data_IF_288188964594
#
_entry.id   IF_288188964594
#
_cell.length_a   1.000
_cell.length_b   1.000
_cell.length_c   1.000
_cell.angle_alpha   90.00
_cell.angle_beta   90.00
_cell.angle_gamma   90.00
#
_symmetry.space_group_name_H-M   'P 1'
#
loop_
_entity.id
_entity.type
_entity.pdbx_description
1 polymer ?
#
# COMPACT_ATOMS: atom_id res chain seq x y z
N UNK A 1 19.19 -9.51 5.94
CA UNK A 1 19.07 -8.75 4.43
C UNK A 1 17.91 -9.67 4.36
N UNK A 2 16.35 -9.40 4.32
CA UNK A 2 15.41 -10.09 3.68
C UNK A 2 15.15 -9.84 2.32
N UNK A 3 14.35 -10.17 1.18
CA UNK A 3 13.57 -10.44 0.23
C UNK A 3 12.18 -10.15 0.63
N UNK A 4 11.44 -8.46 0.43
CA UNK A 4 9.77 -8.22 0.91
C UNK A 4 9.78 -8.54 -0.43
N UNK A 5 8.79 -9.67 -0.37
CA UNK A 5 7.84 -9.97 -1.78
C UNK A 5 6.40 -9.92 -1.71
N UNK A 6 5.90 -8.58 -2.55
CA UNK A 6 4.60 -8.49 -2.74
C UNK A 6 3.55 -9.60 -3.62
N UNK A 7 3.15 -10.48 -3.04
CA UNK A 7 2.65 -11.02 -4.00
C UNK A 7 1.46 -11.59 -3.95
N UNK A 8 0.81 -12.37 -5.07
CA UNK A 8 -0.40 -12.67 -4.85
C UNK A 8 -1.09 -13.68 -6.29
N UNK A 9 -2.11 -13.22 -7.00
CA UNK A 9 -2.80 -14.06 -8.12
C UNK A 9 -1.42 -14.62 -9.13
N UNK A 10 -0.32 -13.85 -9.29
CA UNK A 10 0.89 -14.30 -10.30
C UNK A 10 1.60 -15.16 -9.45
N UNK A 11 1.83 -14.94 -8.09
CA UNK A 11 2.31 -15.77 -7.80
C UNK A 11 1.80 -15.96 -6.05
N UNK A 12 1.32 -17.18 -5.90
CA UNK A 12 1.04 -17.36 -4.61
C UNK A 12 1.85 -17.27 -3.59
N UNK A 13 1.04 -16.96 -2.32
CA UNK A 13 2.20 -16.74 -1.33
C UNK A 13 2.47 -18.17 -0.90
N UNK A 14 2.37 -19.07 -0.68
CA UNK A 14 2.37 -20.63 -0.79
C UNK A 14 3.50 -21.10 -1.73
N UNK A 15 3.59 -20.57 -2.79
CA UNK A 15 4.27 -21.07 -4.04
C UNK A 15 5.68 -22.08 -3.33
N UNK A 16 6.24 -23.35 -3.84
CA UNK A 16 7.38 -23.60 -3.72
C UNK A 16 8.85 -22.51 -4.16
N UNK A 17 8.57 -21.99 -5.17
CA UNK A 17 9.53 -20.87 -5.60
C UNK A 17 9.65 -19.71 -4.63
N UNK A 18 8.75 -19.24 -3.56
CA UNK A 18 9.32 -18.67 -2.30
C UNK A 18 9.56 -19.26 -0.77
N UNK A 19 9.80 -20.34 -0.97
CA UNK A 19 10.59 -21.65 -0.09
C UNK A 19 11.62 -21.07 0.08
N UNK A 20 12.87 -20.41 -0.05
CA UNK A 20 13.70 -19.92 0.32
C UNK A 20 13.61 -19.04 1.74
N UNK A 21 14.19 -19.35 2.41
CA UNK A 21 14.72 -18.12 3.75
C UNK A 21 13.93 -16.70 3.58
N UNK A 22 15.13 -16.94 2.84
CA UNK A 22 15.47 -15.10 2.72
C UNK A 22 14.37 -14.28 2.08
N UNK A 23 13.23 -14.71 1.66
CA UNK A 23 12.15 -14.20 1.10
C UNK A 23 10.91 -14.09 2.13
N UNK A 24 10.34 -13.48 2.29
CA UNK A 24 9.66 -12.61 3.16
C UNK A 24 8.04 -12.69 2.06
N UNK A 25 7.34 -13.32 2.13
CA UNK A 25 6.14 -13.22 1.38
C UNK A 25 5.19 -11.76 1.95
N UNK A 26 4.70 -11.09 1.47
CA UNK A 26 4.06 -10.04 1.68
C UNK A 26 2.41 -9.97 0.60
N UNK A 27 1.48 -9.63 1.44
CA UNK A 27 0.16 -9.30 0.68
C UNK A 27 0.44 -9.03 -1.05
N UNK A 28 -0.28 -8.59 -2.02
CA UNK A 28 -0.34 -7.85 -2.97
C UNK A 28 -0.15 -6.39 -2.51
N UNK A 29 0.49 -5.62 -2.84
CA UNK A 29 1.11 -4.24 -2.06
C UNK A 29 -0.09 -3.40 -2.91
N UNK A 30 -0.36 -2.53 -1.00
CA UNK A 30 -1.22 -1.53 -1.19
C UNK A 30 -0.63 -0.79 -0.77
N UNK A 31 -1.18 0.70 -0.96
CA UNK A 31 -1.23 2.18 -0.68
C UNK A 31 -0.42 1.83 0.89
N UNK A 32 0.24 2.38 0.75
CA UNK A 32 1.19 2.51 2.58
C UNK A 32 2.11 1.47 3.35
N UNK A 33 2.18 0.01 2.54
CA UNK A 33 2.97 -1.11 2.91
C UNK A 33 4.06 -1.03 2.73
N UNK A 34 4.91 0.29 1.59
CA UNK A 34 6.20 0.76 2.06
C UNK A 34 6.68 1.18 2.62
N UNK A 35 5.82 1.84 3.57
CA UNK A 35 6.30 2.57 5.13
C UNK A 35 6.36 2.01 6.19
N UNK A 36 5.99 0.29 5.88
CA UNK A 36 6.19 -0.57 6.99
C UNK A 36 7.43 -0.98 7.69
N UNK A 37 7.42 -0.40 9.06
CA UNK A 37 9.09 -0.67 10.09
C UNK A 37 9.84 -1.29 9.39
N UNK A 38 9.29 -2.61 9.60
CA UNK A 38 10.49 -3.76 9.13
C UNK A 38 10.76 -3.43 7.89
N UNK A 39 10.64 -2.92 7.04
CA UNK A 39 11.68 -2.63 5.64
C UNK A 39 12.83 -1.99 6.12
N UNK A 40 14.56 -1.87 5.81
CA UNK A 40 15.15 -1.65 6.23
C UNK A 40 15.90 -1.27 4.91
N UNK A 41 16.95 -0.11 4.80
CA UNK A 41 17.45 -0.28 3.99
C UNK A 41 19.15 -1.08 3.59
N UNK A 42 18.85 -2.15 4.57
CA UNK A 42 19.64 -3.49 3.93
C UNK A 42 18.64 -4.42 3.58
N UNK A 43 17.81 -4.10 3.40
CA UNK A 43 16.22 -5.18 2.32
C UNK A 43 16.38 -4.78 0.84
N UNK A 44 15.66 -5.91 0.39
CA UNK A 44 14.96 -5.36 -1.13
C UNK A 44 13.90 -5.70 -0.94
N UNK A 45 13.31 -4.94 -1.80
CA UNK A 45 11.50 -4.79 -2.24
C UNK A 45 11.41 -5.49 -3.17
N UNK A 46 10.41 -6.61 -3.55
CA UNK A 46 10.06 -7.30 -4.59
C UNK A 46 8.60 -7.14 -4.97
N UNK A 47 8.33 -6.07 -6.15
CA UNK A 47 6.72 -5.79 -6.28
C UNK A 47 6.35 -6.69 -7.45
N UNK A 48 5.54 -7.88 -7.52
CA UNK A 48 5.25 -8.33 -8.28
C UNK A 48 3.16 -8.12 -8.38
N UNK A 49 2.62 -8.21 -7.37
CA UNK A 49 1.70 -8.20 -7.38
C UNK A 49 1.33 -6.76 -6.99
N UNK A 50 -0.20 -5.86 -6.67
CA UNK A 50 -0.43 -4.79 -6.20
C UNK A 50 -1.86 -5.51 -6.12
N UNK A 51 -3.21 -4.50 -4.72
CA UNK A 51 -4.18 -4.53 -5.07
C UNK A 51 -5.08 -3.21 -5.98
N UNK A 52 -5.80 -4.20 -6.49
CA UNK A 52 -7.08 -3.65 -7.79
C UNK A 52 -8.30 -3.43 -6.86
N UNK A 53 -9.09 -2.33 -7.43
CA UNK A 53 -10.33 -2.07 -6.93
C UNK A 53 -10.79 -1.78 -4.99
N UNK A 54 -10.27 -2.81 -4.57
CA UNK A 54 -10.37 -2.95 -3.46
C UNK A 54 -9.60 -1.83 -2.42
N UNK A 55 -8.73 -1.49 -2.87
CA UNK A 55 -7.61 -0.68 -2.08
C UNK A 55 -7.15 0.38 -3.19
N UNK A 56 -6.62 1.82 -2.78
CA UNK A 56 -5.95 2.15 -3.14
C UNK A 56 -4.25 1.70 -3.54
N UNK A 57 -3.65 1.74 -5.02
CA UNK A 57 -3.11 0.62 -5.08
C UNK A 57 -1.55 1.54 -4.58
N UNK A 58 -0.10 1.19 -5.02
CA UNK A 58 0.91 1.37 -4.52
C UNK A 58 1.34 3.07 -5.10
N UNK A 59 1.93 4.12 -4.47
CA UNK A 59 1.98 5.48 -5.36
C UNK A 59 3.45 5.33 -5.66
N UNK A 60 3.77 6.14 -6.69
CA UNK A 60 5.18 6.24 -7.32
C UNK A 60 6.04 6.80 -6.05
N UNK A 61 5.49 7.67 -5.25
CA UNK A 61 6.15 8.81 -4.11
C UNK A 61 6.34 7.71 -2.89
N UNK A 62 5.90 6.55 -3.37
CA UNK A 62 6.17 5.56 -1.80
C UNK A 62 7.55 4.70 -2.38
N UNK A 63 7.49 4.10 -3.86
CA UNK A 63 8.78 3.70 -3.90
C UNK A 63 9.47 4.53 -4.15
N UNK A 64 9.91 6.15 -4.46
CA UNK A 64 10.60 6.69 -4.60
C UNK A 64 11.06 6.97 -3.19
N UNK A 65 10.31 7.27 -2.41
CA UNK A 65 10.33 7.34 -1.22
C UNK A 65 11.76 6.20 -0.26
N UNK A 66 11.26 4.85 -0.85
CA UNK A 66 11.55 3.69 -0.25
C UNK A 66 13.44 3.82 -1.02
N UNK A 67 13.36 3.74 -2.20
CA UNK A 67 14.55 4.22 -2.92
C UNK A 67 15.69 5.09 -2.33
N UNK A 68 14.84 6.19 -1.98
CA UNK A 68 15.52 7.22 -1.18
C UNK A 68 16.32 6.92 0.22
N UNK A 69 15.57 6.17 0.71
CA UNK A 69 16.29 5.35 2.25
C UNK A 69 17.89 4.09 1.72
N UNK A 70 17.83 4.01 0.21
CA UNK A 70 18.92 3.19 0.17
C UNK A 70 18.18 1.65 -0.21
N UNK A 71 17.15 1.59 0.42
CA UNK A 71 16.44 0.23 -0.13
C UNK A 71 16.25 -0.31 -1.73
N UNK A 72 16.99 -1.02 -1.99
CA UNK A 72 16.33 -1.92 -3.18
C UNK A 72 15.46 -2.07 -3.58
N UNK A 73 14.47 -1.62 -4.65
CA UNK A 73 13.49 -1.85 -5.29
C UNK A 73 13.30 -2.72 -6.89
N UNK A 74 12.93 -3.96 -6.90
CA UNK A 74 12.73 -4.61 -8.36
C UNK A 74 11.23 -4.56 -8.18
N UNK A 75 10.56 -4.50 -9.79
CA UNK A 75 9.57 -4.65 -10.36
C UNK A 75 9.27 -5.88 -11.33
N UNK A 76 8.54 -6.46 -10.94
CA UNK A 76 8.59 -7.60 -12.27
C UNK A 76 6.74 -7.99 -12.28
N UNK A 77 6.20 -8.53 -13.32
CA UNK A 77 5.16 -8.58 -13.69
C UNK A 77 4.17 -8.23 -13.26
N UNK A 78 2.51 -8.04 -13.50
CA UNK A 78 1.54 -7.67 -12.91
C UNK A 78 2.18 -5.64 -12.88
N UNK A 79 1.85 -4.87 -11.69
CA UNK A 79 2.09 -3.93 -11.26
C UNK A 79 3.26 -3.59 -11.05
N UNK A 80 4.08 -4.36 -10.63
CA UNK A 80 5.37 -4.38 -10.29
C UNK A 80 6.29 -3.98 -11.46
N UNK A 81 5.94 -4.36 -12.78
CA UNK A 81 6.80 -4.24 -14.06
C UNK A 81 6.01 -2.96 -14.57
N UNK A 82 4.94 -2.56 -14.51
CA UNK A 82 4.72 -1.22 -14.88
C UNK A 82 5.12 -0.12 -13.78
N UNK A 83 5.64 -0.22 -12.75
CA UNK A 83 6.16 0.94 -11.88
C UNK A 83 7.18 0.82 -11.69
N UNK A 84 8.50 -0.24 -12.34
CA UNK A 84 9.43 -0.09 -12.88
C UNK A 84 9.78 0.42 -14.05
N UNK A 85 9.22 0.18 -15.19
CA UNK A 85 9.12 0.81 -16.27
C UNK A 85 8.92 2.56 -16.03
N UNK A 86 8.19 3.12 -15.35
CA UNK A 86 7.98 4.29 -15.39
C UNK A 86 8.98 4.73 -13.78
N UNK A 87 9.79 4.09 -13.38
CA UNK A 87 10.28 4.59 -12.11
C UNK A 87 12.11 4.13 -12.33
N UNK A 88 12.26 3.51 -13.91
CA UNK A 88 13.65 3.34 -14.36
C UNK A 88 14.58 4.41 -14.10
N UNK A 89 14.32 5.87 -14.38
CA UNK A 89 14.97 6.61 -14.65
C UNK A 89 15.51 7.00 -12.91
N UNK A 90 14.53 6.44 -11.66
CA UNK A 90 14.36 6.85 -10.28
C UNK A 90 15.18 6.03 -9.80
N UNK A 91 15.85 4.66 -10.20
CA UNK A 91 16.62 3.76 -9.63
C UNK A 91 15.86 2.46 -9.22
N UNK A 92 14.58 2.29 -9.62
CA UNK A 92 13.70 0.99 -9.32
C UNK A 92 14.33 0.01 -10.54
N UNK A 93 14.49 -1.35 -10.44
CA UNK A 93 15.25 -2.17 -10.81
C UNK A 93 13.79 -3.26 -11.47
N UNK A 94 13.36 -3.04 -13.14
CA UNK A 94 12.82 -3.86 -13.21
C UNK A 94 13.26 -4.97 -13.93
N UNK A 95 12.49 -6.19 -14.01
CA UNK A 95 12.88 -7.22 -14.52
C UNK A 95 11.79 -8.10 -15.30
N UNK A 96 12.35 -9.24 -16.53
CA UNK A 96 11.03 -9.87 -17.27
C UNK A 96 10.67 -9.72 -18.48
N UNK A 97 9.91 -9.99 -19.55
CA UNK A 97 9.10 -10.01 -20.50
C UNK A 97 8.30 -8.91 -20.48
N UNK A 98 7.26 -8.93 -19.18
CA UNK A 98 5.94 -7.53 -19.16
C UNK A 98 7.12 -5.92 -18.92
N UNK A 99 8.25 -6.03 -17.86
CA UNK A 99 9.03 -4.95 -17.66
C UNK A 99 9.68 -4.14 -19.20
N UNK A 100 9.69 -5.38 -19.91
CA UNK A 100 10.72 -4.80 -21.42
C UNK A 100 9.59 -4.27 -22.41
N UNK A 101 8.39 -4.63 -21.81
CA UNK A 101 7.48 -4.58 -23.20
C UNK A 101 6.86 -3.19 -22.51
N UNK A 102 6.68 -2.73 -21.31
CA UNK A 102 6.40 -1.66 -21.00
C UNK A 102 7.60 -0.43 -21.19
N UNK A 103 8.56 -0.56 -20.99
CA UNK A 103 9.55 0.21 -20.86
C UNK A 103 9.65 0.75 -22.50
N UNK A 104 9.76 -0.45 -23.10
CA UNK A 104 10.03 0.13 -24.63
C UNK A 104 8.45 0.71 -25.58
N UNK A 105 7.39 0.64 -24.69
CA UNK A 105 5.98 1.24 -25.22
C UNK A 105 5.35 0.01 -25.90
N UNK A 106 5.65 -1.57 -25.87
CA UNK A 106 5.46 -2.48 -26.89
C UNK A 106 3.53 -2.54 -25.93
N UNK A 107 3.79 -2.26 -24.68
CA UNK A 107 2.43 -2.49 -24.23
C UNK A 107 2.76 -0.80 -23.21
N UNK A 108 1.15 -0.40 -23.44
CA UNK A 108 0.55 0.68 -23.02
C UNK A 108 -0.55 0.71 -22.00
N UNK A 109 -1.10 -0.39 -21.83
CA UNK A 109 -2.53 -0.40 -20.91
C UNK A 109 -2.38 -1.27 -19.57
N UNK A 110 -2.82 -0.35 -18.75
CA UNK A 110 -2.92 -1.01 -17.47
C UNK A 110 -3.85 -2.71 -17.25
N UNK A 111 -4.34 -2.74 -18.40
CA UNK A 111 -5.88 -3.64 -18.69
C UNK A 111 -4.86 -4.89 -18.89
N UNK A 112 -3.78 -5.06 -19.28
CA UNK A 112 -2.72 -5.79 -20.52
C UNK A 112 -2.50 -6.63 -19.04
N UNK A 113 -2.16 -6.41 -17.99
CA UNK A 113 -1.53 -6.99 -17.22
C UNK A 113 -2.80 -7.56 -15.54
N UNK A 114 -3.45 -6.91 -15.54
CA UNK A 114 -4.77 -6.87 -14.29
C UNK A 114 -5.48 -7.95 -14.78
N UNK A 115 -5.98 -8.91 -13.89
CA UNK A 115 -6.91 -10.31 -13.49
C UNK A 115 -8.37 -9.89 -12.43
N UNK A 116 -9.29 -10.26 -12.35
CA UNK A 116 -9.88 -10.63 -11.52
C UNK A 116 -9.14 -11.84 -10.37
N UNK A 117 -9.50 -11.56 -8.90
CA UNK A 117 -8.48 -12.52 -8.37
C UNK A 117 -10.08 -12.54 -7.08
N UNK A 118 -9.29 -13.75 -6.48
CA UNK A 118 -10.05 -14.66 -5.24
C UNK A 118 -9.87 -13.38 -4.05
N UNK A 119 -10.49 -12.85 -3.29
CA UNK A 119 -10.55 -12.37 -2.16
C UNK A 119 -9.26 -13.12 -0.92
N UNK A 120 -8.68 -12.61 -0.31
CA UNK A 120 -7.30 -12.91 0.94
C UNK A 120 -8.21 -14.27 1.14
N UNK A 121 -8.26 -15.64 1.93
CA UNK A 121 -6.61 -16.11 1.20
C UNK A 121 -5.88 -16.86 0.05
N UNK A 122 -7.52 -17.02 -0.56
CA UNK A 122 -6.80 -17.77 -1.88
C UNK A 122 -6.56 -17.22 -3.27
N UNK A 123 -6.45 -15.66 -3.07
CA UNK A 123 -5.63 -14.71 -4.31
C UNK A 123 -5.65 -15.56 -5.69
N UNK A 124 -6.51 -16.40 -5.74
CA UNK A 124 -6.11 -17.13 -7.05
C UNK A 124 -7.00 -16.41 -8.37
N UNK A 125 -6.21 -16.10 -9.75
CA UNK A 125 -6.60 -15.68 -10.34
C UNK A 125 -7.93 -16.16 -11.41
N UNK A 126 -9.04 -15.89 -11.57
CA UNK A 126 -10.15 -15.92 -12.35
C UNK A 126 -10.15 -15.39 -14.23
N UNK A 127 -9.00 -14.85 -13.86
CA UNK A 127 -9.20 -14.23 -15.85
C UNK A 127 -7.78 -14.65 -16.01
N UNK A 128 -7.64 -14.43 -17.36
CA UNK A 128 -6.15 -14.21 -18.23
C UNK A 128 -6.02 -12.59 -18.63
N UNK A 129 -4.84 -12.20 -18.01
CA UNK A 129 -4.36 -11.09 -18.25
C UNK A 129 -4.04 -10.97 -20.32
N UNK A 130 -3.88 -10.01 -20.97
CA UNK A 130 -3.58 -9.81 -22.10
C UNK A 130 -2.52 -10.37 -22.56
N UNK A 131 -1.10 -10.03 -21.37
CA UNK A 131 0.14 -10.79 -21.72
C UNK A 131 0.60 -11.74 -21.85
N UNK A 132 -0.54 -12.59 -20.87
CA UNK A 132 -0.69 -14.13 -21.02
C UNK A 132 -1.20 -15.11 -22.39
N UNK A 133 -2.02 -14.04 -22.76
CA UNK A 133 -3.01 -14.39 -24.21
C UNK A 133 -2.37 -13.98 -25.23
N UNK A 134 -1.04 -12.96 -25.19
CA UNK A 134 -0.22 -12.63 -26.04
C UNK A 134 0.67 -13.77 -26.26
N UNK A 135 1.43 -14.52 -25.41
CA UNK A 135 1.98 -15.52 -25.26
C UNK A 135 1.26 -16.44 -25.82
N UNK A 136 0.63 -17.13 -25.73
CA UNK A 136 -0.34 -18.08 -25.94
C UNK A 136 -0.63 -18.18 -27.53
N UNK A 137 -0.78 -16.95 -28.36
CA UNK A 137 -1.29 -16.91 -29.90
C UNK A 137 0.07 -16.89 -30.13
N UNK A 138 1.31 -16.14 -29.76
CA UNK A 138 2.25 -16.13 -30.55
C UNK A 138 3.34 -18.12 -30.74
N UNK A 139 2.87 -18.81 -29.43
CA UNK A 139 3.37 -19.95 -29.18
C UNK A 139 2.82 -20.61 -30.57
N UNK A 140 1.25 -20.22 -30.81
CA UNK A 140 -0.07 -21.36 -30.99
C UNK A 140 0.27 -20.73 -32.95
N UNK A 141 0.46 -19.59 -33.00
CA UNK A 141 1.66 -19.27 -34.67
C UNK A 141 2.74 -19.94 -34.61
N UNK A 142 3.63 -20.41 -33.75
CA UNK A 142 4.56 -20.42 -33.79
C UNK A 142 4.74 -22.39 -34.11
N UNK A 143 3.48 -22.67 -33.54
CA UNK A 143 3.50 -24.19 -33.60
C UNK A 143 2.31 -24.56 -34.96
N UNK A 144 2.08 -23.59 -35.84
CA UNK A 144 1.24 -23.60 -36.76
C UNK A 144 -0.24 -23.69 -36.45
N UNK A 145 -0.65 -24.02 -35.55
CA UNK A 145 -2.04 -24.29 -34.81
C UNK A 145 -3.35 -22.96 -35.87
N UNK A 146 -2.69 -21.69 -36.06
CA UNK A 146 -3.09 -20.58 -36.42
C UNK A 146 -2.68 -20.01 -37.16
N UNK A 147 -2.87 -18.97 -38.10
CA UNK A 147 -1.71 -18.11 -38.94
C UNK A 147 -1.72 -16.92 -37.95
N UNK A 148 -0.93 -15.81 -38.53
CA UNK A 148 -0.55 -14.84 -37.93
C UNK A 148 -2.34 -13.59 -37.99
N UNK A 149 -2.81 -13.83 -39.35
CA UNK A 149 -4.28 -13.12 -39.56
C UNK A 149 -5.05 -13.41 -37.87
N UNK A 150 -5.60 -14.81 -37.83
CA UNK A 150 -6.02 -15.26 -36.70
C UNK A 150 -5.99 -14.66 -35.51
N UNK A 151 -4.88 -14.69 -35.24
CA UNK A 151 -3.91 -14.46 -33.93
C UNK A 151 -4.35 -12.84 -33.55
N UNK A 152 -4.26 -11.73 -34.39
CA UNK A 152 -4.51 -10.72 -34.56
C UNK A 152 -6.10 -10.32 -34.27
N UNK A 153 -6.81 -11.28 -34.82
CA UNK A 153 -8.02 -11.15 -34.79
C UNK A 153 -8.62 -11.32 -33.79
N UNK A 154 -8.17 -12.94 -33.20
CA UNK A 154 -8.10 -12.96 -31.36
C UNK A 154 -7.76 -12.12 -31.04
N UNK A 155 -6.76 -11.66 -30.75
CA UNK A 155 -6.32 -10.91 -29.66
C UNK A 155 -7.41 -9.45 -29.60
N UNK A 156 -7.73 -8.99 -30.69
CA UNK A 156 -8.63 -7.39 -30.97
C UNK A 156 -9.83 -7.61 -30.26
N UNK A 157 -10.35 -9.24 -30.61
CA UNK A 157 -11.57 -9.62 -29.70
C UNK A 157 -11.28 -9.30 -28.23
N UNK A 158 -10.82 -9.98 -27.86
CA UNK A 158 -10.14 -10.08 -26.67
C UNK A 158 -9.45 -9.20 -25.67
N UNK A 159 -9.33 -8.20 -26.48
CA UNK A 159 -8.93 -6.69 -26.09
C UNK A 159 -10.45 -5.67 -25.16
N UNK A 160 -11.39 -6.05 -26.17
CA UNK A 160 -12.32 -5.35 -26.05
C UNK A 160 -13.45 -5.74 -25.00
N UNK A 161 -13.05 -7.46 -24.43
CA UNK A 161 -13.53 -7.78 -22.79
C UNK A 161 -12.99 -7.25 -21.61
N UNK A 162 -13.73 -6.24 -20.97
CA UNK A 162 -13.39 -5.85 -19.51
C UNK A 162 -12.29 -6.78 -18.63
N UNK A 163 -11.13 -6.86 -18.65
CA UNK A 163 -10.06 -7.47 -17.62
C UNK A 163 -11.26 -9.21 -16.56
N UNK A 164 -11.54 -8.38 -16.16
CA UNK A 164 -12.42 -9.17 -15.06
C UNK A 164 -13.46 -9.96 -15.37
N UNK A 165 -13.51 -10.64 -16.67
CA UNK A 165 -14.84 -11.14 -17.94
C UNK A 165 -13.81 -12.02 -18.47
N UNK A 166 -12.22 -11.80 -18.68
CA UNK A 166 -11.45 -12.90 -19.62
C UNK A 166 -11.35 -14.04 -19.00
N UNK A 167 -12.21 -15.10 -18.92
CA UNK A 167 -12.16 -16.30 -18.73
C UNK A 167 -11.84 -16.75 -19.73
N UNK A 168 -11.30 -18.18 -19.76
CA UNK A 168 -10.74 -19.40 -20.39
C UNK A 168 -11.98 -19.47 -21.67
N UNK A 169 -13.35 -19.56 -21.34
CA UNK A 169 -14.23 -19.99 -21.77
C UNK A 169 -14.39 -18.79 -23.18
N UNK A 170 -14.40 -17.06 -22.65
CA UNK A 170 -14.27 -16.29 -23.37
C UNK A 170 -12.91 -16.48 -24.56
N UNK A 171 -11.51 -16.78 -23.76
CA UNK A 171 -10.59 -17.14 -24.72
C UNK A 171 -10.98 -17.76 -25.90
N UNK A 172 -11.51 -19.19 -25.60
CA UNK A 172 -12.37 -20.56 -26.20
C UNK A 172 -13.12 -19.88 -27.31
N UNK A 173 -13.90 -18.97 -26.97
CA UNK A 173 -15.36 -18.38 -27.92
C UNK A 173 -14.71 -16.97 -28.84
N UNK A 174 -13.68 -16.66 -28.73
CA UNK A 174 -12.84 -15.57 -29.37
C UNK A 174 -12.49 -16.48 -30.27
N UNK A 175 -11.83 -17.69 -30.02
CA UNK A 175 -10.91 -18.40 -31.00
C UNK A 175 -12.27 -19.06 -32.68
N UNK A 176 -13.16 -19.91 -31.55
CA UNK A 176 -14.17 -19.95 -32.44
C UNK A 176 -15.06 -18.70 -33.58
N UNK A 177 -14.77 -17.41 -32.84
CA UNK A 177 -15.71 -16.32 -33.73
C UNK A 177 -14.56 -16.23 -34.75
N UNK A 178 -13.63 -16.05 -34.30
CA UNK A 178 -12.58 -15.93 -35.92
C UNK A 178 -12.23 -16.75 -36.79
N UNK A 179 -12.88 -18.15 -36.77
CA UNK A 179 -12.44 -18.60 -37.60
C UNK A 179 -11.59 -20.05 -37.21
N UNK A 180 -11.03 -19.62 -36.05
CA UNK A 180 -9.92 -20.78 -35.16
C UNK A 180 -9.72 -21.29 -34.62
N UNK A 181 -10.94 -22.43 -34.74
CA UNK A 181 -11.18 -23.47 -33.16
C UNK A 181 -10.13 -24.26 -32.78
N UNK A 182 -9.46 -24.65 -33.91
CA UNK A 182 -8.20 -25.21 -33.55
C UNK A 182 -7.20 -24.77 -32.09
N UNK A 183 -6.79 -22.93 -31.88
CA UNK A 183 -6.41 -22.95 -31.02
C UNK A 183 -7.07 -23.11 -29.55
N UNK A 184 -8.72 -23.24 -29.46
CA UNK A 184 -9.04 -23.40 -28.34
C UNK A 184 -8.42 -25.15 -27.72
N UNK A 185 -9.04 -25.86 -28.16
CA UNK A 185 -8.56 -27.39 -28.42
C UNK A 185 -6.78 -27.34 -27.71
N UNK A 186 -6.47 -26.51 -28.72
CA UNK A 186 -4.89 -26.98 -28.42
C UNK A 186 -4.59 -26.12 -27.21
N UNK A 187 -5.34 -25.02 -26.73
CA UNK A 187 -5.05 -24.25 -25.40
C UNK A 187 -5.18 -25.54 -23.99
N UNK A 188 -6.53 -25.76 -24.57
CA UNK A 188 -7.00 -26.64 -23.35
C UNK A 188 -6.54 -27.96 -23.71
N UNK A 189 -5.33 -28.49 -24.00
CA UNK A 189 -4.51 -30.19 -24.22
C UNK A 189 -2.94 -29.34 -23.52
N UNK A 190 -2.73 -28.30 -23.85
CA UNK A 190 -0.89 -27.71 -23.17
C UNK A 190 -1.56 -27.36 -22.01
N UNK A 191 -2.71 -26.78 -21.37
CA UNK A 191 -2.89 -26.56 -20.07
C UNK A 191 -3.41 -27.52 -19.15
N UNK A 192 -3.80 -28.96 -19.87
CA UNK A 192 -3.68 -30.27 -18.89
C UNK A 192 -2.24 -30.20 -19.10
N UNK A 193 -1.32 -30.58 -19.77
CA UNK A 193 -0.15 -31.27 -19.56
C UNK A 193 0.87 -30.04 -18.49
N UNK A 194 1.01 -28.44 -18.71
CA UNK A 194 1.35 -27.92 -17.79
C UNK A 194 0.12 -26.54 -17.65
N UNK A 195 -0.23 -26.14 -16.17
CA UNK A 195 -0.92 -25.45 -16.14
C UNK A 195 -0.10 -24.12 -15.92
N UNK A 196 0.69 -23.98 -16.30
CA UNK A 196 1.37 -22.73 -16.32
C UNK A 196 1.77 -22.42 -17.66
N UNK A 197 1.53 -23.13 -18.23
CA UNK A 197 1.88 -23.17 -20.17
C UNK A 197 1.23 -21.59 -20.84
N UNK A 198 2.60 -20.57 -21.32
CA UNK A 198 1.90 -19.32 -21.70
C UNK A 198 2.08 -18.58 -20.49
N UNK A 199 2.14 -18.76 -19.14
CA UNK A 199 2.11 -17.94 -17.56
C UNK A 199 3.26 -17.18 -18.08
N UNK A 200 3.71 -15.92 -18.38
CA UNK A 200 4.65 -14.93 -18.71
C UNK A 200 4.88 -14.58 -17.03
N UNK A 201 3.52 -14.03 -16.73
CA UNK A 201 3.36 -13.40 -15.23
C UNK A 201 4.08 -13.90 -14.51
N UNK A 202 4.07 -15.39 -14.51
CA UNK A 202 4.86 -16.30 -13.17
C UNK A 202 6.37 -16.75 -13.93
N UNK A 203 6.34 -16.63 -15.18
CA UNK A 203 7.70 -16.87 -15.26
C UNK A 203 8.76 -14.96 -15.04
N UNK A 204 8.06 -14.05 -15.41
CA UNK A 204 8.74 -13.08 -14.73
C UNK A 204 8.80 -12.78 -13.17
N UNK A 205 8.10 -13.21 -12.53
CA UNK A 205 7.50 -13.48 -11.13
C UNK A 205 9.22 -14.27 -10.80
N UNK A 206 8.82 -15.81 -11.21
CA UNK A 206 10.15 -16.42 -11.01
C UNK A 206 11.79 -15.82 -11.04
N UNK A 207 11.51 -15.86 -12.46
CA UNK A 207 13.16 -15.05 -12.69
C UNK A 207 13.51 -13.87 -11.83
N UNK A 208 12.91 -12.78 -11.51
CA UNK A 208 12.90 -11.94 -10.26
C UNK A 208 13.13 -12.26 -9.09
N UNK A 209 12.79 -13.50 -8.87
CA UNK A 209 13.37 -13.79 -7.46
C UNK A 209 13.98 -14.31 -7.52
N UNK A 210 15.18 -14.89 -8.74
CA UNK A 210 16.57 -15.25 -8.57
C UNK A 210 17.27 -14.37 -8.86
N UNK A 211 16.95 -12.89 -9.77
CA UNK A 211 17.39 -11.96 -9.61
C UNK A 211 17.88 -10.75 -8.53
N UNK A 212 16.71 -11.57 -7.19
CA UNK A 212 16.75 -10.40 -6.03
C UNK A 212 17.81 -11.35 -5.09
N UNK A 213 18.12 -13.07 -5.51
CA UNK A 213 19.23 -13.50 -4.72
C UNK A 213 20.17 -13.39 -5.39
N UNK A 214 20.29 -12.91 -6.20
CA UNK A 214 21.99 -12.71 -7.24
C UNK A 214 22.57 -11.04 -7.35
N UNK A 215 21.62 -10.36 -6.72
CA UNK A 215 22.02 -9.06 -7.13
C UNK A 215 23.28 -8.57 -6.08
N UNK A 216 24.13 -8.60 -6.03
CA UNK A 216 25.35 -7.82 -5.03
C UNK A 216 24.98 -6.79 -4.35
N UNK A 217 25.37 -6.97 -3.40
CA UNK A 217 25.32 -6.34 -1.98
C UNK A 217 25.22 -4.80 -2.02
N UNK A 218 26.32 -4.35 -3.32
CA UNK A 218 26.52 -2.92 -3.45
C UNK A 218 24.79 -1.70 -3.55
N UNK A 219 25.20 -0.43 -2.88
CA UNK A 219 24.08 0.58 -2.75
C UNK A 219 22.98 -0.12 -3.68
N UNK A 220 21.39 0.35 -3.75
CA UNK A 220 20.72 0.49 -4.92
C UNK A 220 20.85 2.40 -5.45
N UNK A 221 20.60 2.15 -6.80
CA UNK A 221 20.69 3.44 -7.59
C UNK A 221 19.90 4.14 -6.84
N UNK A 222 20.43 5.59 -6.27
CA UNK A 222 19.45 6.78 -5.24
C UNK A 222 18.78 7.23 -6.56
N UNK A 223 17.19 7.87 -6.15
CA UNK A 223 16.56 9.19 -6.83
C UNK A 223 17.22 9.91 -7.71
N UNK A 224 16.84 10.57 -8.74
CA UNK A 224 18.51 11.54 -9.76
C UNK A 224 18.25 12.73 -8.29
N UNK A 225 18.83 13.42 -8.52
CA UNK A 225 19.33 14.62 -7.71
C UNK A 225 18.29 15.40 -8.14
N UNK A 226 18.06 16.62 -7.16
CA UNK A 226 16.83 17.39 -7.17
C UNK A 226 15.43 16.85 -7.77
N UNK A 227 15.32 15.40 -7.63
CA UNK A 227 13.92 15.33 -7.59
C UNK A 227 13.23 15.98 -6.68
N UNK A 228 11.68 16.20 -6.44
CA UNK A 228 11.02 17.03 -5.40
C UNK A 228 9.94 15.90 -5.49
N UNK A 229 9.84 15.12 -5.06
CA UNK A 229 8.58 13.84 -4.32
C UNK A 229 8.12 15.10 -3.07
N UNK A 230 8.78 15.12 -1.92
CA UNK A 230 8.53 15.20 -0.93
C UNK A 230 7.43 16.71 -1.28
N UNK A 231 6.19 16.51 -1.44
CA UNK A 231 4.51 17.01 -1.43
C UNK A 231 3.96 16.92 -0.04
N UNK A 232 2.91 17.96 -0.14
CA UNK A 232 2.54 18.02 1.42
C UNK A 232 1.24 16.98 1.28
N UNK A 233 0.77 16.45 -0.07
CA UNK A 233 -0.09 15.19 0.05
C UNK A 233 0.76 13.70 0.33
N UNK A 234 1.78 13.74 -0.33
CA UNK A 234 3.48 12.69 0.04
C UNK A 234 3.41 12.61 1.48
N UNK A 235 3.86 13.83 2.27
CA UNK A 235 3.78 14.05 3.93
C UNK A 235 2.68 13.76 4.62
N UNK A 236 1.27 14.01 4.31
CA UNK A 236 -0.20 13.51 4.79
C UNK A 236 -0.12 12.32 4.54
N UNK A 237 -0.03 11.65 2.97
CA UNK A 237 0.03 9.94 3.28
C UNK A 237 1.17 9.37 3.83
N UNK A 238 2.51 9.42 4.07
CA UNK A 238 3.39 9.50 4.99
C UNK A 238 2.76 9.35 6.61
N UNK A 239 2.32 10.45 7.11
CA UNK A 239 1.99 10.37 8.75
C UNK A 239 0.67 9.30 8.80
N UNK A 240 0.13 9.29 7.97
CA UNK A 240 -0.89 7.99 8.03
C UNK A 240 -0.84 6.89 8.21
N UNK A 241 0.11 6.16 7.56
CA UNK A 241 0.58 4.37 7.91
C UNK A 241 2.20 4.64 8.38
N UNK A 242 3.13 5.36 8.56
CA UNK A 242 4.11 5.62 9.27
C UNK A 242 3.82 5.57 11.02
N UNK A 243 4.73 3.71 10.78
CA UNK A 243 4.30 2.98 12.18
C UNK A 243 5.93 2.93 12.82
N UNK A 244 5.69 2.60 14.34
CA UNK A 244 7.35 1.89 15.06
C UNK A 244 6.96 1.25 16.12
N UNK A 245 7.79 0.23 15.84
CA UNK A 245 7.83 -0.73 17.04
C UNK A 245 8.40 -0.36 17.91
N UNK A 246 7.76 -0.56 19.32
CA UNK A 246 7.70 0.34 20.68
C UNK A 246 7.49 -0.63 21.50
N UNK A 247 7.68 -1.29 22.75
CA UNK A 247 7.14 -2.20 24.16
C UNK A 247 6.88 -3.13 23.12
N UNK A 248 6.92 -4.30 21.83
CA UNK A 248 6.51 -5.22 21.63
C UNK A 248 5.42 -5.10 20.51
N UNK A 249 4.73 -3.21 20.80
CA UNK A 249 3.81 -3.18 19.62
C UNK A 249 4.24 -3.21 18.24
N UNK A 250 3.64 -2.82 17.37
CA UNK A 250 3.96 -1.93 15.85
C UNK A 250 2.42 -1.19 15.89
N UNK A 251 3.18 0.25 16.35
CA UNK A 251 2.06 1.32 16.45
C UNK A 251 2.20 2.19 15.64
N UNK A 252 1.14 3.00 15.03
CA UNK A 252 0.87 4.17 14.02
C UNK A 252 1.62 5.48 14.91
N UNK A 253 2.38 6.54 14.46
CA UNK A 253 3.09 7.67 15.16
C UNK A 253 1.80 8.56 15.28
N UNK A 254 0.91 8.49 14.62
CA UNK A 254 -0.10 9.27 14.49
C UNK A 254 -1.15 8.91 15.76
N UNK A 255 -1.48 8.13 15.67
CA UNK A 255 -2.44 7.19 17.03
C UNK A 255 -1.51 7.61 18.13
N UNK A 256 -0.20 7.64 18.07
CA UNK A 256 0.57 7.93 19.59
C UNK A 256 0.21 9.55 19.76
N UNK A 257 0.89 10.04 18.60
CA UNK A 257 0.77 11.93 18.87
C UNK A 257 -1.12 12.22 19.11
N UNK A 258 -2.19 11.42 18.34
CA UNK A 258 -3.54 11.96 18.98
C UNK A 258 -3.39 11.68 20.29
N UNK A 259 -3.35 10.53 20.96
CA UNK A 259 -3.29 10.28 21.90
C UNK A 259 -2.92 10.86 22.95
N UNK A 260 -1.54 11.26 23.10
CA UNK A 260 -1.15 12.74 23.78
C UNK A 260 -1.56 13.88 23.34
N UNK A 261 -1.46 14.40 22.23
CA UNK A 261 -3.20 15.73 21.98
C UNK A 261 -4.01 15.48 23.08
N UNK A 262 -4.42 14.43 22.77
CA UNK A 262 -6.18 14.29 23.53
C UNK A 262 -5.79 14.24 25.18
N UNK A 263 -4.46 13.20 25.64
CA UNK A 263 -4.93 12.98 26.95
C UNK A 263 -3.96 13.24 27.82
N UNK A 264 -2.71 14.30 27.64
CA UNK A 264 -1.43 14.68 28.14
C UNK A 264 -1.81 15.55 28.35
N UNK A 265 -1.95 16.53 29.60
CA UNK A 265 -2.26 17.94 30.17
C UNK A 265 -1.10 18.45 29.78
N UNK A 266 0.06 17.95 29.74
CA UNK A 266 1.30 18.84 29.01
C UNK A 266 1.55 19.05 27.76
N UNK A 267 0.58 18.53 27.54
CA UNK A 267 0.93 18.44 25.57
C UNK A 267 1.22 19.93 24.89
N UNK A 268 0.18 20.78 25.31
CA UNK A 268 0.17 22.38 25.29
C UNK A 268 1.50 22.78 24.69
N UNK A 269 2.11 22.26 25.99
CA UNK A 269 3.73 22.91 26.35
C UNK A 269 4.93 22.46 25.31
N UNK A 270 4.17 21.67 24.93
CA UNK A 270 5.22 20.77 24.12
C UNK A 270 4.75 21.14 22.52
N UNK A 271 3.43 21.24 21.99
CA UNK A 271 2.86 21.80 20.89
C UNK A 271 3.64 23.23 20.63
N UNK A 272 3.77 23.92 21.71
CA UNK A 272 4.46 25.28 21.99
C UNK A 272 5.67 25.01 21.42
N UNK A 273 6.28 24.33 21.73
CA UNK A 273 7.95 24.72 21.66
C UNK A 273 7.92 23.88 20.10
N UNK A 274 7.49 23.20 19.52
CA UNK A 274 7.31 22.98 18.17
C UNK A 274 7.17 24.21 17.14
N UNK A 275 5.88 24.57 17.36
CA UNK A 275 5.63 25.80 16.76
C UNK A 275 6.40 26.61 16.46
N UNK A 276 7.22 26.94 18.34
CA UNK A 276 8.86 28.23 18.27
C UNK A 276 9.68 27.98 17.23
N UNK A 277 10.09 26.09 16.69
CA UNK A 277 10.98 25.76 15.91
C UNK A 277 10.44 25.69 14.59
N UNK A 278 9.64 25.78 14.12
CA UNK A 278 8.67 26.26 13.23
C UNK A 278 8.43 27.56 12.80
N UNK A 279 9.36 28.30 13.08
CA UNK A 279 9.48 29.95 13.22
C UNK A 279 7.77 30.64 13.40
N UNK A 280 7.11 30.33 14.20
CA UNK A 280 6.30 30.63 14.44
C UNK A 280 6.57 31.83 15.90
N UNK A 281 8.06 32.27 16.40
CA UNK A 281 7.79 33.01 17.40
C UNK A 281 7.06 33.99 17.66
N UNK A 282 6.99 35.00 16.84
CA UNK A 282 6.16 36.05 17.53
C UNK A 282 4.31 36.15 17.56
N UNK A 283 4.05 35.08 17.21
CA UNK A 283 2.76 35.16 17.37
C UNK A 283 2.05 34.23 18.93
N UNK A 284 0.75 34.75 18.75
CA UNK A 284 0.11 33.94 20.26
C UNK A 284 -0.40 32.42 20.11
N UNK A 285 -0.34 31.64 20.54
CA UNK A 285 0.22 30.41 19.98
C UNK A 285 -1.28 29.59 19.10
N UNK A 286 -2.27 30.12 19.66
CA UNK A 286 -3.92 29.51 19.02
C UNK A 286 -3.58 30.61 17.64
N UNK A 287 -3.35 31.92 17.78
CA UNK A 287 -2.80 32.58 16.01
C UNK A 287 -2.04 31.91 15.47
N UNK A 288 -0.76 31.46 16.11
CA UNK A 288 0.39 30.69 15.50
C UNK A 288 -0.19 29.38 14.43
N UNK A 289 -1.12 28.84 15.41
CA UNK A 289 -1.38 27.33 14.85
C UNK A 289 -2.46 28.12 13.89
N UNK A 290 -3.22 28.41 13.43
CA UNK A 290 -4.13 28.97 12.52
C UNK A 290 -3.90 29.68 11.41
N UNK A 291 -2.71 30.58 11.77
CA UNK A 291 -1.98 31.48 10.69
C UNK A 291 -0.63 30.57 9.83
N UNK A 292 -0.06 29.87 10.41
CA UNK A 292 1.25 29.31 10.15
C UNK A 292 0.72 27.75 9.54
N UNK A 293 0.07 26.88 10.29
CA UNK A 293 -0.57 26.01 9.57
C UNK A 293 0.39 24.67 9.50
N UNK A 294 1.01 24.57 10.55
CA UNK A 294 2.74 23.85 10.34
C UNK A 294 2.05 22.37 10.03
N UNK A 295 2.37 22.22 8.74
CA UNK A 295 2.60 20.83 7.97
C UNK A 295 3.82 19.96 8.82
N UNK A 296 2.87 18.78 9.92
CA UNK A 296 3.40 18.07 10.92
C UNK A 296 4.15 16.89 9.96
N UNK A 297 5.20 16.64 9.70
CA UNK A 297 5.79 15.83 9.14
C UNK A 297 6.51 14.08 10.45
N UNK A 298 5.57 13.87 10.38
CA UNK A 298 5.78 12.48 11.09
C UNK A 298 6.88 11.30 10.77
N UNK A 299 7.24 11.78 9.47
CA UNK A 299 8.81 11.20 9.14
C UNK A 299 10.30 11.96 10.06
N UNK A 300 10.01 12.89 10.43
CA UNK A 300 11.25 13.24 11.35
C UNK A 300 11.26 13.69 12.38
N UNK A 301 12.27 12.42 12.61
CA UNK A 301 12.47 12.04 14.24
C UNK A 301 12.77 12.83 15.27
N UNK A 302 13.39 14.06 15.24
CA UNK A 302 13.12 15.32 16.20
C UNK A 302 11.76 15.73 16.39
N UNK A 303 11.13 15.62 15.31
CA UNK A 303 9.33 16.32 15.79
C UNK A 303 8.66 14.98 16.51
N UNK A 304 9.07 13.79 16.20
CA UNK A 304 8.67 12.68 16.64
C UNK A 304 8.69 12.26 18.37
N UNK A 305 10.01 12.54 18.29
CA UNK A 305 10.65 12.80 20.13
C UNK A 305 10.48 13.75 20.43
N UNK A 306 10.33 14.93 20.05
CA UNK A 306 9.76 16.18 20.35
C UNK A 306 7.77 15.89 21.14
N UNK A 307 7.20 15.27 20.00
CA UNK A 307 5.88 15.34 20.13
C UNK A 307 5.25 13.99 21.67
N UNK A 308 6.16 13.50 21.59
CA UNK A 308 6.25 11.83 22.00
C UNK A 308 6.71 12.07 23.75
N UNK A 309 7.55 13.19 23.68
CA UNK A 309 8.51 12.89 25.05
C UNK A 309 8.25 12.53 26.38
N UNK A 310 6.32 12.81 26.22
CA UNK A 310 5.54 12.39 28.12
C UNK A 310 5.03 11.06 27.55
N UNK A 311 5.16 10.19 26.62
CA UNK A 311 4.35 9.35 26.19
C UNK A 311 5.10 8.24 26.86
N UNK A 312 4.39 7.29 27.88
CA UNK A 312 4.95 6.32 29.00
C UNK A 312 4.00 4.94 28.17
N UNK A 313 4.57 4.09 28.59
CA UNK A 313 4.08 2.43 28.72
C UNK A 313 2.80 2.52 28.67
N UNK A 314 2.59 3.37 29.50
CA UNK A 314 0.88 3.08 29.88
C UNK A 314 -0.33 3.51 28.71
N UNK A 315 0.23 4.54 28.33
CA UNK A 315 -0.46 5.12 27.28
C UNK A 315 -0.23 4.41 26.22
N UNK A 316 1.23 3.57 25.61
CA UNK A 316 0.86 2.60 24.86
C UNK A 316 0.12 1.32 24.86
N UNK A 317 0.24 0.76 25.72
CA UNK A 317 -0.77 0.15 26.10
C UNK A 317 -2.85 0.41 26.00
N UNK A 318 -2.74 1.64 26.74
CA UNK A 318 -4.05 1.91 26.75
C UNK A 318 -4.54 2.41 25.02
N UNK A 319 -3.67 2.80 24.11
CA UNK A 319 -3.27 3.10 22.79
C UNK A 319 -4.55 1.35 22.10
N UNK A 320 -3.40 0.51 22.20
CA UNK A 320 -3.48 -0.97 21.69
C UNK A 320 -4.77 -1.80 22.37
N UNK A 321 -5.33 -1.27 23.73
CA UNK A 321 -6.36 -1.81 24.41
C UNK A 321 -7.42 -1.12 23.18
N UNK A 322 -7.67 0.18 23.74
CA UNK A 322 -8.54 0.74 22.13
C UNK A 322 -8.68 0.06 20.59
N UNK A 323 -7.46 0.31 20.15
CA UNK A 323 -7.73 0.23 18.93
C UNK A 323 -7.69 -2.05 18.63
N UNK A 324 -7.76 -2.67 19.69
CA UNK A 324 -7.98 -3.71 19.59
C UNK A 324 -9.90 -4.11 19.46
N UNK A 325 -10.21 -2.95 20.73
CA UNK A 325 -11.71 -2.98 20.74
C UNK A 325 -12.17 -2.47 19.28
N UNK A 326 -11.84 -1.76 18.43
CA UNK A 326 -12.29 -1.50 17.40
C UNK A 326 -12.35 -2.82 16.33
N UNK A 327 -11.25 -3.37 16.49
CA UNK A 327 -10.89 -4.52 15.53
C UNK A 327 -11.72 -5.52 15.66
N UNK A 328 -12.24 -5.54 17.42
CA UNK A 328 -13.17 -6.79 17.38
C UNK A 328 -14.55 -6.37 17.11
N UNK A 329 -14.86 -5.41 17.47
CA UNK A 329 -16.51 -4.80 17.09
C UNK A 329 -16.04 -4.48 15.18
N UNK A 330 -15.29 -4.38 14.96
CA UNK A 330 -15.24 -4.25 13.14
C UNK A 330 -15.50 -5.83 13.10
N UNK A 331 -14.89 -6.47 13.35
CA UNK A 331 -15.18 -8.15 13.11
C UNK A 331 -16.31 -9.01 13.22
N UNK A 332 -17.46 -8.26 14.63
CA UNK A 332 -18.42 -8.71 14.84
C UNK A 332 -19.59 -8.20 14.64
N UNK A 333 -19.51 -6.26 13.86
CA UNK A 333 -20.64 -5.64 13.75
C UNK A 333 -19.99 -5.40 12.18
N UNK A 334 -20.11 -5.78 11.00
CA UNK A 334 -20.69 -5.49 9.46
C UNK A 334 -20.65 -4.12 9.34
N UNK A 335 -20.22 -3.02 8.79
CA UNK A 335 -20.07 -1.51 8.55
C UNK A 335 -20.08 -1.04 9.97
N UNK A 336 -19.25 -1.22 11.19
CA UNK A 336 -18.37 -0.79 11.94
C UNK A 336 -17.73 -0.11 11.58
N UNK A 337 -16.98 1.12 11.67
CA UNK A 337 -15.85 1.40 11.84
C UNK A 337 -15.42 2.84 12.56
N UNK A 338 -14.58 3.04 13.11
CA UNK A 338 -14.65 3.93 14.42
C UNK A 338 -14.79 5.34 14.33
N UNK A 339 -14.64 5.85 12.49
CA UNK A 339 -14.54 6.78 11.94
C UNK A 339 -16.54 7.20 11.89
N UNK A 340 -17.38 6.24 12.06
CA UNK A 340 -18.86 6.25 12.39
C UNK A 340 -19.08 6.54 13.05
N UNK A 341 -18.82 6.46 14.53
CA UNK A 341 -18.87 6.69 16.08
C UNK A 341 -19.45 8.37 15.66
N UNK A 342 -20.46 8.37 16.28
CA UNK A 342 -21.21 10.01 16.07
C UNK A 342 -20.21 11.27 16.78
N UNK A 343 -20.29 12.32 16.08
CA UNK A 343 -19.48 13.17 16.80
C UNK A 343 -19.70 14.10 17.94
N UNK A 344 -21.05 13.95 18.51
CA UNK A 344 -21.54 14.29 19.48
C UNK A 344 -20.92 13.49 20.54
N UNK A 345 -21.09 12.23 20.32
CA UNK A 345 -20.14 11.27 21.30
C UNK A 345 -18.66 11.58 21.49
N UNK A 346 -17.44 11.89 20.31
CA UNK A 346 -16.93 12.38 20.32
C UNK A 346 -16.45 13.59 21.10
N UNK A 347 -17.20 14.58 20.85
CA UNK A 347 -16.95 15.65 21.73
C UNK A 347 -17.73 15.60 23.14
N UNK A 348 -18.21 15.10 23.66
CA UNK A 348 -18.94 14.88 24.87
C UNK A 348 -17.48 13.94 25.92
N UNK A 349 -16.54 13.17 25.26
CA UNK A 349 -15.29 12.59 25.41
C UNK A 349 -14.21 13.67 25.53
N UNK A 350 -14.23 14.51 24.57
CA UNK A 350 -13.19 15.82 24.40
C UNK A 350 -13.48 16.80 25.40
N UNK A 351 -14.90 17.24 25.80
CA UNK A 351 -15.19 18.05 26.69
C UNK A 351 -14.77 17.51 28.02
N UNK A 352 -15.04 16.26 28.38
CA UNK A 352 -14.88 15.39 29.62
C UNK A 352 -13.69 15.32 30.14
N UNK A 353 -12.64 15.22 29.07
CA UNK A 353 -11.04 14.88 28.80
C UNK A 353 -10.45 16.67 29.56
N UNK A 354 -11.07 17.03 28.88
CA UNK A 354 -9.74 18.45 28.45
C UNK A 354 -10.98 19.58 29.83
N UNK A 355 -12.00 18.98 30.24
CA UNK A 355 -12.27 20.07 31.44
C UNK A 355 -13.07 21.26 30.35
N UNK A 356 -13.47 21.26 29.65
CA UNK A 356 -13.99 22.31 29.07
C UNK A 356 -15.12 22.40 28.38
N UNK A 357 -16.22 23.47 28.22
CA UNK A 357 -17.48 23.39 27.98
C UNK A 357 -17.02 23.27 26.17
N UNK A 358 -18.47 22.25 25.69
CA UNK A 358 -18.38 22.29 24.10
C UNK A 358 -17.94 23.45 23.53
N UNK A 359 -18.70 24.71 23.66
CA UNK A 359 -18.12 25.86 23.19
C UNK A 359 -16.79 26.16 23.38
N UNK A 360 -16.02 25.62 23.75
CA UNK A 360 -14.56 26.39 24.27
C UNK A 360 -13.26 25.01 23.39
N UNK A 361 -14.40 23.71 22.71
CA UNK A 361 -13.44 23.33 21.92
C UNK A 361 -12.34 23.45 20.95
N UNK A 362 -13.04 24.25 19.94
CA UNK A 362 -12.24 24.97 18.75
C UNK A 362 -11.03 25.77 19.53
N UNK A 363 -10.75 26.43 20.24
CA UNK A 363 -9.61 26.79 20.93
C UNK A 363 -8.78 25.87 21.63
N UNK A 364 -9.22 24.94 21.98
CA UNK A 364 -8.78 23.88 22.94
C UNK A 364 -7.72 22.92 21.75
N UNK A 365 -8.87 23.23 20.69
CA UNK A 365 -8.40 21.98 20.00
C UNK A 365 -6.90 22.90 19.19
N UNK A 366 -7.30 24.13 19.02
CA UNK A 366 -5.88 24.28 18.04
C UNK A 366 -4.61 24.72 19.42
N UNK A 367 -5.10 24.69 20.73
CA UNK A 367 -3.52 24.91 21.46
C UNK A 367 -2.82 23.37 21.76
N UNK A 368 -3.88 22.29 21.20
CA UNK A 368 -3.16 20.98 21.24
C UNK A 368 -2.85 20.39 19.91
N UNK A 369 -2.59 21.59 18.67
CA UNK A 369 -2.28 21.07 17.75
C UNK A 369 -3.67 20.58 16.53
N UNK A 370 -4.24 20.63 16.92
CA UNK A 370 -5.72 19.94 16.18
C UNK A 370 -5.46 21.52 15.30
N UNK A 371 -6.32 21.16 13.95
CA UNK A 371 -6.93 22.32 12.96
C UNK A 371 -8.26 22.36 12.97
N UNK A 372 -8.80 22.68 14.02
CA UNK A 372 -9.72 22.85 14.57
C UNK A 372 -10.58 22.00 15.80
N UNK A 373 -11.45 21.75 15.90
CA UNK A 373 -12.53 20.95 16.71
C UNK A 373 -12.68 19.68 15.84
N UNK A 374 -13.23 20.09 14.67
CA UNK A 374 -13.33 18.71 13.24
C UNK A 374 -12.36 17.68 13.43
N UNK A 375 -11.50 18.39 13.44
CA UNK A 375 -9.86 17.33 13.44
C UNK A 375 -10.03 16.65 14.92
N UNK A 376 -10.07 17.11 15.63
CA UNK A 376 -9.76 16.90 17.43
C UNK A 376 -11.16 15.35 17.37
N UNK A 377 -12.49 15.99 17.31
CA UNK A 377 -13.35 15.25 17.01
C UNK A 377 -13.28 13.70 16.12
N UNK A 378 -12.65 13.85 15.00
CA UNK A 378 -12.39 12.54 14.17
C UNK A 378 -10.48 11.82 14.82
N UNK A 379 -9.79 12.43 15.73
CA UNK A 379 -8.74 11.78 15.78
C UNK A 379 -9.66 10.86 17.78
N UNK A 380 -10.42 11.82 18.44
CA UNK A 380 -10.68 10.63 19.62
C UNK A 380 -11.12 9.50 18.87
N UNK A 381 -11.69 9.48 17.92
CA UNK A 381 -12.93 8.17 17.46
C UNK A 381 -11.82 6.85 17.69
N UNK A 382 -11.30 6.96 17.50
CA UNK A 382 -10.66 5.29 17.41
C UNK A 382 -10.27 5.22 18.71
N UNK A 383 -10.12 5.89 20.22
CA UNK A 383 -10.16 5.50 21.33
C UNK A 383 -11.49 5.68 21.88
N UNK A 384 -12.42 6.07 21.64
CA UNK A 384 -13.92 6.07 22.39
C UNK A 384 -14.19 5.10 22.51
N UNK A 385 -14.40 3.72 21.95
CA UNK A 385 -15.07 2.63 22.02
C UNK A 385 -14.24 2.23 23.76
N UNK A 386 -12.81 2.07 23.50
CA UNK A 386 -12.04 1.42 24.81
C UNK A 386 -12.09 2.00 25.99
N UNK A 387 -12.64 3.53 26.13
CA UNK A 387 -12.83 4.86 27.01
C UNK A 387 -14.23 4.04 27.59
N UNK A 388 -15.23 3.75 26.84
CA UNK A 388 -16.11 3.64 27.45
C UNK A 388 -16.56 2.17 28.16
N UNK A 389 -15.57 1.33 27.36
CA UNK A 389 -15.47 -0.11 28.34
C UNK A 389 -14.84 0.06 29.18
N UNK A 390 -13.82 0.74 29.68
CA UNK A 390 -13.30 1.07 31.03
C UNK A 390 -14.65 1.62 32.50
N UNK A 391 -15.40 2.86 32.24
CA UNK A 391 -15.84 3.01 32.72
C UNK A 391 -17.58 2.24 32.65
N UNK A 392 -17.26 1.09 32.30
CA UNK A 392 -18.52 -0.19 32.64
C UNK A 392 -17.83 -1.54 33.62
N UNK A 393 -16.63 -1.31 33.59
CA UNK A 393 -15.56 -2.41 34.36
C UNK A 393 -15.10 -1.68 35.49
N UNK A 394 -15.40 -0.32 36.23
CA UNK A 394 -15.04 0.12 37.30
C UNK A 394 -16.58 0.40 38.76
#
# INVERSE_FOLDING_TARGET
MVVHVFTGPTLHPGDPALADSGFVPRPPIGHGDLLHPGITPADTVLIIDGVFHHAPAVRHKEIIWTLSRGVRVLGAASIGALRAAELADCGMVGVGEIYTAYATGHLVGDDEVAVAQAAAPDLSAYTWPLVNVRKALRLAVSEGVIDPEASDLILAELRKVFYAHRSLRVLLSAGRSCGAPAFGWWLKDRLHDDPYFGDVKRADAVLALETALTLDRAPSAAPPTGLVWNTRCFRRWHNEFTATQVDGFVLKIRHRVAYQQIFDPGFKSLWHRFLRRAEAHELAPALACVAVRPDLDLADRATVDLLLRHETRADRTAIVRCLRSNEERTRTHPGFFPEAIRGETARTVLSAVWSVPGESLEGESWERGFQGEREAVDAVKPFVLGLLRNKEQV
#
